data_IF_901997252867
#
_entry.id   IF_901997252867
#
_cell.length_a   1.000
_cell.length_b   1.000
_cell.length_c   1.000
_cell.angle_alpha   90.00
_cell.angle_beta   90.00
_cell.angle_gamma   90.00
#
_symmetry.space_group_name_H-M   'P 1'
#
loop_
_entity.id
_entity.type
_entity.pdbx_description
1 polymer ?
#
# COMPACT_ATOMS: atom_id res chain seq x y z
N UNK A 1 7.11 17.73 -29.02
CA UNK A 1 8.84 17.64 -30.01
C UNK A 1 8.80 16.74 -31.02
N UNK A 2 8.35 15.30 -31.53
CA UNK A 2 8.46 14.88 -32.50
C UNK A 2 7.96 15.56 -34.39
N UNK A 3 6.64 16.17 -34.04
CA UNK A 3 6.44 17.12 -34.41
C UNK A 3 6.80 18.42 -34.98
N UNK A 4 8.29 18.63 -34.49
CA UNK A 4 8.76 19.59 -34.80
C UNK A 4 10.51 19.28 -35.23
N UNK A 5 10.93 18.35 -34.75
CA UNK A 5 12.03 17.50 -35.10
C UNK A 5 11.49 15.88 -34.91
N UNK A 6 11.44 14.71 -36.20
CA UNK A 6 10.79 13.64 -36.37
C UNK A 6 12.16 12.75 -36.02
N UNK A 7 13.56 13.69 -36.51
CA UNK A 7 14.92 12.61 -36.41
C UNK A 7 15.19 12.84 -34.51
N UNK A 8 14.58 13.77 -33.70
CA UNK A 8 14.92 13.29 -32.11
C UNK A 8 15.26 12.10 -31.57
N UNK A 9 15.78 11.29 -31.60
CA UNK A 9 16.26 10.38 -31.18
C UNK A 9 15.84 10.00 -29.81
N UNK A 10 16.04 11.10 -28.53
CA UNK A 10 15.92 10.78 -27.42
C UNK A 10 14.30 11.38 -26.99
N UNK A 11 13.75 11.71 -27.69
CA UNK A 11 12.02 11.82 -27.86
C UNK A 11 11.50 10.24 -27.70
N UNK A 12 11.88 9.57 -28.36
CA UNK A 12 11.44 8.37 -28.21
C UNK A 12 11.36 7.53 -27.17
N UNK A 13 13.25 7.56 -26.63
CA UNK A 13 13.57 7.34 -25.10
C UNK A 13 11.98 8.13 -23.68
N UNK A 14 11.72 9.18 -24.37
CA UNK A 14 10.70 9.87 -23.63
C UNK A 14 9.13 9.03 -23.91
N UNK A 15 9.24 8.70 -25.09
CA UNK A 15 7.73 7.92 -25.26
C UNK A 15 7.99 6.70 -24.35
N UNK A 16 9.14 5.97 -24.52
CA UNK A 16 9.40 4.39 -24.29
C UNK A 16 8.99 4.85 -22.30
N UNK A 17 9.26 5.62 -21.87
CA UNK A 17 9.86 5.91 -20.59
C UNK A 17 8.30 6.01 -19.78
N UNK A 18 8.14 7.13 -21.12
CA UNK A 18 6.33 7.45 -20.35
C UNK A 18 5.14 6.28 -20.56
N UNK A 19 5.60 4.94 -21.23
CA UNK A 19 4.81 3.72 -21.46
C UNK A 19 4.83 2.85 -20.24
N UNK A 20 6.23 3.24 -19.02
CA UNK A 20 5.92 2.25 -17.86
C UNK A 20 5.30 2.37 -17.04
N UNK A 21 4.69 3.49 -17.15
CA UNK A 21 3.73 3.89 -16.27
C UNK A 21 4.50 4.20 -14.64
N UNK A 22 3.38 3.06 -13.73
CA UNK A 22 4.16 2.92 -12.57
C UNK A 22 5.62 1.81 -12.84
N UNK A 23 6.56 1.99 -12.34
CA UNK A 23 7.85 1.67 -12.64
C UNK A 23 7.93 0.45 -11.76
N UNK A 24 7.19 0.46 -10.33
CA UNK A 24 6.94 -0.36 -9.36
C UNK A 24 6.58 -1.84 -9.51
N UNK A 25 5.59 -1.75 -10.52
CA UNK A 25 4.55 -2.69 -10.46
C UNK A 25 4.78 -3.45 -12.11
N UNK A 26 4.10 -4.23 -13.09
CA UNK A 26 4.74 -5.09 -13.96
C UNK A 26 3.77 -4.35 -15.33
N UNK A 27 4.71 -3.79 -15.88
CA UNK A 27 3.58 -2.81 -17.01
C UNK A 27 3.28 -3.89 -18.09
N UNK A 28 2.11 -3.47 -18.34
CA UNK A 28 1.03 -4.11 -19.41
C UNK A 28 1.48 -4.52 -20.30
N UNK A 29 1.35 -5.74 -21.17
CA UNK A 29 2.16 -6.19 -22.58
C UNK A 29 1.76 -5.15 -23.46
N UNK A 30 0.73 -4.57 -23.43
CA UNK A 30 0.51 -2.94 -24.68
C UNK A 30 1.62 -2.42 -24.47
N UNK A 31 1.64 -2.04 -23.43
CA UNK A 31 2.17 -1.04 -23.30
C UNK A 31 4.09 -1.48 -23.61
N UNK A 32 4.31 -2.47 -22.86
CA UNK A 32 6.10 -3.21 -23.85
C UNK A 32 6.29 -3.62 -24.80
N UNK A 33 4.68 -3.71 -25.90
CA UNK A 33 5.38 -3.93 -27.09
C UNK A 33 5.39 -2.47 -27.97
N UNK A 34 4.84 -1.12 -27.39
CA UNK A 34 4.62 0.35 -27.68
C UNK A 34 6.33 0.50 -27.40
N UNK A 35 6.50 0.35 -26.09
CA UNK A 35 7.80 0.66 -25.60
C UNK A 35 9.31 0.62 -26.39
N UNK A 36 9.09 -0.94 -26.66
CA UNK A 36 10.24 -1.70 -27.94
C UNK A 36 10.36 -1.00 -28.84
N UNK A 37 8.72 -0.60 -29.56
CA UNK A 37 8.52 -0.07 -30.81
C UNK A 37 9.45 1.18 -30.50
N UNK A 38 9.05 1.99 -29.65
CA UNK A 38 9.82 3.54 -29.51
C UNK A 38 11.09 3.79 -29.13
N UNK A 39 11.75 2.59 -28.94
CA UNK A 39 13.49 2.75 -28.32
C UNK A 39 13.67 1.90 -29.82
N UNK A 40 13.20 1.20 -30.31
CA UNK A 40 13.35 0.78 -31.46
C UNK A 40 13.60 1.40 -32.65
N UNK A 41 12.74 2.66 -32.86
CA UNK A 41 12.72 3.91 -33.50
C UNK A 41 13.66 4.76 -33.46
N UNK A 42 13.66 5.13 -31.87
CA UNK A 42 14.81 5.65 -31.29
C UNK A 42 16.41 5.65 -31.81
N UNK A 43 16.81 4.39 -31.52
CA UNK A 43 17.21 3.59 -32.44
C UNK A 43 18.22 3.39 -33.57
N UNK A 44 17.24 3.35 -34.33
CA UNK A 44 17.35 3.65 -35.80
C UNK A 44 17.58 5.35 -36.51
N UNK A 45 16.86 6.02 -35.76
CA UNK A 45 16.88 7.81 -36.00
C UNK A 45 18.03 8.26 -35.47
N UNK A 46 18.56 7.53 -34.35
CA UNK A 46 20.19 8.09 -33.56
C UNK A 46 19.47 9.06 -32.51
N UNK A 47 20.78 9.26 -31.98
CA UNK A 47 20.69 10.70 -30.82
C UNK A 47 21.88 11.31 -31.09
N UNK A 48 21.90 12.70 -30.85
CA UNK A 48 22.89 13.58 -31.13
C UNK A 48 24.24 13.65 -30.40
N UNK A 49 24.03 12.94 -29.03
CA UNK A 49 25.02 12.76 -28.03
C UNK A 49 25.07 11.24 -27.37
N UNK A 50 26.54 11.06 -26.94
CA UNK A 50 26.71 9.98 -26.27
C UNK A 50 25.63 9.94 -25.30
N UNK A 51 25.44 10.49 -24.64
CA UNK A 51 24.77 10.65 -23.23
C UNK A 51 23.21 10.14 -23.45
N UNK A 52 22.47 11.00 -24.97
CA UNK A 52 21.14 10.14 -25.36
C UNK A 52 21.10 9.29 -25.50
N UNK A 53 22.30 8.55 -26.27
CA UNK A 53 22.33 7.11 -27.33
C UNK A 53 22.47 6.05 -25.25
N UNK A 54 23.48 6.52 -24.70
CA UNK A 54 23.21 5.86 -23.19
C UNK A 54 22.13 5.55 -22.35
N UNK A 55 21.21 6.47 -22.53
CA UNK A 55 19.83 7.00 -21.89
C UNK A 55 19.23 5.76 -23.07
N UNK A 56 18.96 5.85 -24.18
CA UNK A 56 18.31 4.96 -25.18
C UNK A 56 18.52 3.21 -24.73
N UNK A 57 19.86 3.40 -24.45
CA UNK A 57 20.51 2.13 -24.59
C UNK A 57 20.23 1.25 -22.96
N UNK A 58 20.23 2.14 -21.88
CA UNK A 58 19.84 1.60 -20.99
C UNK A 58 18.12 1.04 -20.62
N UNK A 59 17.03 2.21 -21.02
CA UNK A 59 16.09 1.83 -20.88
C UNK A 59 15.52 0.64 -22.36
N UNK A 60 16.15 0.74 -23.24
CA UNK A 60 16.12 -0.77 -24.23
C UNK A 60 15.93 -2.04 -23.36
N UNK A 61 16.94 -2.27 -22.40
CA UNK A 61 17.03 -3.36 -21.63
C UNK A 61 15.56 -3.53 -20.76
N UNK A 62 14.74 -2.57 -20.22
CA UNK A 62 13.38 -3.19 -20.11
C UNK A 62 12.19 -3.80 -21.41
N UNK A 63 12.50 -3.47 -22.45
CA UNK A 63 11.97 -3.90 -23.28
C UNK A 63 12.09 -5.13 -24.29
N UNK A 64 13.51 -5.39 -24.09
CA UNK A 64 14.48 -6.76 -24.70
C UNK A 64 13.86 -8.07 -24.33
N UNK A 65 13.23 -9.03 -25.08
CA UNK A 65 12.65 -9.88 -24.65
C UNK A 65 11.46 -9.64 -23.68
N UNK A 66 11.01 -9.13 -23.60
CA UNK A 66 9.70 -8.28 -22.72
C UNK A 66 9.03 -9.74 -22.17
N UNK A 67 8.42 -10.59 -23.63
CA UNK A 67 7.46 -11.27 -23.60
C UNK A 67 7.91 -13.16 -23.05
N UNK A 68 9.44 -12.97 -23.08
CA UNK A 68 10.41 -13.86 -21.77
C UNK A 68 10.43 -13.48 -20.58
N UNK A 69 10.87 -12.49 -20.15
CA UNK A 69 11.82 -12.31 -19.51
C UNK A 69 10.44 -11.59 -18.19
N UNK A 70 10.80 -12.01 -17.26
CA UNK A 70 9.78 -11.48 -15.89
C UNK A 70 10.03 -10.00 -15.78
N UNK A 71 9.19 -9.21 -14.97
CA UNK A 71 9.49 -7.99 -14.70
C UNK A 71 10.99 -7.71 -13.83
N UNK A 72 11.05 -7.96 -12.84
CA UNK A 72 12.27 -8.19 -11.72
C UNK A 72 13.66 -8.29 -12.66
N UNK A 73 13.94 -9.23 -13.33
CA UNK A 73 15.02 -9.31 -14.15
C UNK A 73 15.47 -8.45 -14.88
N UNK A 74 14.36 -8.23 -15.52
CA UNK A 74 14.27 -6.75 -16.39
C UNK A 74 14.57 -5.24 -15.89
N UNK A 75 14.10 -4.87 -14.86
CA UNK A 75 14.48 -3.71 -14.31
C UNK A 75 15.52 -4.13 -13.20
N UNK A 76 16.39 -5.19 -13.08
CA UNK A 76 17.37 -5.52 -12.43
C UNK A 76 18.07 -5.12 -13.58
N UNK A 77 18.16 -5.63 -14.71
CA UNK A 77 19.25 -4.88 -15.80
C UNK A 77 19.01 -3.69 -16.39
N UNK A 78 18.15 -3.16 -16.02
CA UNK A 78 18.02 -1.33 -15.93
C UNK A 78 18.78 -1.02 -15.30
N UNK A 79 18.45 -1.43 -13.66
CA UNK A 79 19.06 -0.24 -12.79
C UNK A 79 20.58 -0.90 -12.92
N UNK A 80 21.38 -1.87 -13.60
CA UNK A 80 22.68 -1.62 -13.63
C UNK A 80 22.77 -0.91 -14.61
N UNK A 81 22.41 -1.08 -15.85
CA UNK A 81 22.69 0.02 -16.77
C UNK A 81 22.49 1.63 -16.48
N UNK A 82 21.84 1.72 -15.70
CA UNK A 82 21.19 3.12 -15.50
C UNK A 82 22.80 3.36 -13.89
N UNK A 83 23.27 2.72 -13.76
CA UNK A 83 24.83 2.54 -13.16
C UNK A 83 25.52 3.01 -13.52
N UNK A 84 25.70 2.67 -14.70
CA UNK A 84 26.98 2.57 -15.45
C UNK A 84 27.07 4.26 -16.44
N UNK A 85 25.36 4.30 -16.43
CA UNK A 85 25.23 6.17 -17.22
C UNK A 85 25.43 7.40 -16.34
N UNK A 86 25.10 6.95 -14.68
CA UNK A 86 25.23 7.89 -13.60
C UNK A 86 26.73 7.89 -13.57
N UNK A 87 27.99 6.89 -13.36
CA UNK A 87 28.98 6.22 -13.01
C UNK A 87 29.64 7.31 -14.02
N UNK A 88 29.38 7.34 -15.48
CA UNK A 88 29.84 8.22 -16.59
C UNK A 88 29.87 9.43 -16.53
N UNK A 89 28.32 9.79 -16.18
CA UNK A 89 27.96 11.27 -15.70
C UNK A 89 27.75 11.41 -14.51
N UNK A 90 28.51 11.59 -14.19
CA UNK A 90 28.30 11.97 -12.34
C UNK A 90 27.95 12.88 -11.68
N UNK A 91 28.04 14.28 -12.50
CA UNK A 91 27.62 15.65 -12.13
C UNK A 91 26.04 15.82 -13.29
N UNK A 92 25.56 14.77 -13.60
CA UNK A 92 23.94 14.80 -14.54
C UNK A 92 23.29 14.34 -12.98
N UNK A 93 22.84 15.57 -12.28
CA UNK A 93 21.63 14.72 -11.60
C UNK A 93 20.70 14.08 -12.45
N UNK A 94 19.90 14.49 -13.25
CA UNK A 94 19.55 13.44 -13.78
C UNK A 94 19.28 11.85 -14.28
N UNK A 95 20.98 12.16 -14.32
CA UNK A 95 21.27 10.10 -14.65
C UNK A 95 21.34 9.66 -13.03
N UNK A 96 21.71 10.56 -12.59
CA UNK A 96 21.28 9.84 -10.78
C UNK A 96 20.47 10.04 -10.53
N UNK A 97 19.16 10.54 -10.58
CA UNK A 97 17.72 10.28 -10.14
C UNK A 97 17.03 9.23 -11.10
N UNK A 98 17.24 8.96 -12.54
CA UNK A 98 17.06 8.02 -12.86
C UNK A 98 17.30 7.02 -12.92
N UNK A 99 19.01 6.62 -11.90
CA UNK A 99 19.87 5.55 -11.39
C UNK A 99 18.80 5.46 -9.70
N UNK A 100 18.56 6.33 -8.97
CA UNK A 100 17.97 6.01 -8.00
C UNK A 100 16.45 5.60 -8.16
N UNK A 101 15.60 6.40 -8.96
CA UNK A 101 14.43 5.40 -9.29
C UNK A 101 14.40 3.74 -9.78
N UNK A 102 15.40 3.49 -10.53
CA UNK A 102 15.78 2.16 -10.78
C UNK A 102 16.47 1.06 -9.82
N UNK A 103 16.91 1.62 -8.94
CA UNK A 103 17.48 0.96 -7.76
C UNK A 103 15.80 0.27 -7.18
N UNK A 104 14.98 1.89 -6.55
CA UNK A 104 13.73 0.85 -6.33
C UNK A 104 12.92 0.61 -6.57
N UNK A 105 12.71 0.36 -8.38
CA UNK A 105 11.84 -0.21 -8.87
C UNK A 105 12.47 -1.73 -9.11
N UNK A 106 13.52 -2.09 -9.15
CA UNK A 106 14.49 -3.16 -8.99
C UNK A 106 14.30 -4.12 -7.38
N UNK A 107 14.16 -3.02 -6.59
CA UNK A 107 14.26 -3.66 -5.16
C UNK A 107 13.72 -5.03 -5.20
N UNK A 108 14.06 -5.96 -4.48
CA UNK A 108 13.51 -7.28 -3.95
C UNK A 108 12.45 -7.23 -2.53
N UNK A 109 11.49 -7.55 -2.78
CA UNK A 109 10.34 -7.71 -1.50
C UNK A 109 11.04 -8.22 -0.65
N UNK A 110 11.90 -9.41 -0.78
CA UNK A 110 12.38 -10.18 0.34
C UNK A 110 13.63 -9.38 1.07
N UNK A 111 14.05 -8.14 0.44
CA UNK A 111 15.14 -7.58 1.18
C UNK A 111 14.89 -6.63 2.22
N UNK A 112 14.60 -7.13 3.23
CA UNK A 112 14.09 -6.21 4.63
C UNK A 112 15.57 -5.26 4.72
N UNK A 113 16.17 -5.18 4.46
CA UNK A 113 17.61 -4.81 5.14
C UNK A 113 17.46 -2.87 3.98
N UNK A 114 16.23 -2.82 3.17
CA UNK A 114 16.63 -1.86 1.97
C UNK A 114 17.26 -1.17 1.30
N UNK A 115 18.48 -2.06 1.09
CA UNK A 115 19.70 -1.62 0.78
C UNK A 115 19.52 -0.48 -0.77
N UNK A 116 18.98 -1.46 -1.33
CA UNK A 116 18.57 -0.54 -2.39
C UNK A 116 17.67 0.80 -2.35
N UNK A 117 16.75 0.65 -1.59
CA UNK A 117 15.77 1.71 -1.11
C UNK A 117 16.83 3.03 -0.32
N UNK A 118 17.76 2.64 0.56
CA UNK A 118 18.68 3.25 0.84
C UNK A 118 19.68 4.36 -0.10
N UNK A 119 20.38 2.75 -0.57
CA UNK A 119 21.22 3.97 -1.64
C UNK A 119 20.69 4.65 -2.64
N UNK A 120 19.17 4.64 -2.72
CA UNK A 120 18.47 5.74 -3.46
C UNK A 120 18.38 6.99 -3.31
N UNK A 121 17.90 7.15 -1.87
CA UNK A 121 17.75 7.97 -1.01
C UNK A 121 19.18 9.10 -0.76
N UNK A 122 20.00 8.04 -0.58
CA UNK A 122 21.52 8.60 -0.39
C UNK A 122 21.78 9.42 -1.85
N UNK A 123 21.49 8.88 -3.19
CA UNK A 123 21.74 9.83 -4.12
C UNK A 123 20.86 10.75 -4.43
N UNK A 124 19.92 10.78 -3.94
CA UNK A 124 18.60 11.67 -3.75
C UNK A 124 18.82 12.93 -2.93
N UNK A 125 18.95 12.75 -1.58
CA UNK A 125 19.17 13.92 -0.49
C UNK A 125 20.06 14.88 -1.03
N UNK A 126 21.24 14.48 -1.74
CA UNK A 126 22.00 16.29 -2.32
C UNK A 126 21.74 16.78 -3.33
N UNK A 127 20.89 15.94 -4.07
CA UNK A 127 20.16 16.92 -5.44
C UNK A 127 19.08 17.73 -4.37
N UNK A 128 18.30 16.53 -3.74
CA UNK A 128 17.03 17.30 -3.16
C UNK A 128 17.49 18.63 -2.71
N UNK A 129 18.70 18.61 -1.47
CA UNK A 129 19.01 20.33 -0.92
C UNK A 129 19.60 20.85 -2.03
N UNK A 130 19.99 21.16 -2.95
CA UNK A 130 20.45 21.87 -4.21
C UNK A 130 19.05 22.21 -5.12
N UNK A 131 18.71 21.39 -5.04
CA UNK A 131 17.06 21.42 -5.85
C UNK A 131 15.41 21.29 -5.07
N UNK A 132 15.11 21.73 -4.70
CA UNK A 132 14.00 21.68 -3.31
C UNK A 132 12.82 21.83 -4.07
N UNK A 133 12.70 22.37 -5.41
CA UNK A 133 11.56 21.93 -6.09
C UNK A 133 11.31 20.98 -7.15
N UNK A 134 12.69 20.12 -7.26
CA UNK A 134 12.70 19.27 -8.41
C UNK A 134 11.31 18.23 -7.84
N UNK A 135 10.32 18.35 -9.23
CA UNK A 135 9.34 17.15 -8.49
C UNK A 135 9.92 16.10 -8.35
N UNK A 136 10.62 15.26 -9.34
CA UNK A 136 10.63 13.68 -9.32
C UNK A 136 11.62 13.25 -8.08
N UNK A 137 12.67 13.99 -8.03
CA UNK A 137 13.36 14.17 -6.48
C UNK A 137 12.63 14.09 -5.41
N UNK A 138 11.70 14.80 -4.86
CA UNK A 138 10.69 15.12 -4.00
C UNK A 138 10.03 13.34 -3.94
N UNK A 139 9.30 13.81 -5.31
CA UNK A 139 8.53 12.44 -5.67
C UNK A 139 9.39 11.07 -5.02
N UNK A 140 10.46 10.33 -5.49
CA UNK A 140 10.65 9.52 -5.25
C UNK A 140 11.62 9.24 -4.56
N UNK A 141 11.72 10.47 -3.71
CA UNK A 141 12.19 9.88 -1.99
C UNK A 141 11.19 9.25 -0.95
N UNK A 142 10.11 9.90 -1.29
CA UNK A 142 8.56 9.49 -0.50
C UNK A 142 8.44 7.60 -1.39
N UNK A 143 8.56 7.48 -2.30
CA UNK A 143 8.96 6.11 -2.61
C UNK A 143 9.87 5.49 -2.25
N UNK A 144 10.90 5.36 -2.37
CA UNK A 144 12.02 5.17 -0.97
C UNK A 144 11.96 4.88 -0.04
N UNK A 145 11.34 5.93 0.71
CA UNK A 145 11.07 5.60 1.96
C UNK A 145 9.85 5.38 2.53
N UNK A 146 8.71 4.56 1.74
CA UNK A 146 7.50 3.94 2.11
C UNK A 146 7.62 2.61 2.47
N UNK A 147 8.35 2.52 2.92
CA UNK A 147 8.62 1.56 4.37
C UNK A 147 9.03 1.56 5.26
N UNK A 148 8.19 0.97 6.26
CA UNK A 148 7.66 0.92 7.80
C UNK A 148 9.18 1.46 8.66
N UNK A 149 10.40 0.73 8.40
CA UNK A 149 11.42 0.96 9.32
C UNK A 149 12.17 2.36 8.94
N UNK A 150 12.17 3.24 7.75
CA UNK A 150 12.90 4.09 7.06
C UNK A 150 11.62 5.04 6.91
N UNK A 151 10.47 5.02 7.20
CA UNK A 151 9.58 6.14 6.54
C UNK A 151 9.87 7.48 7.17
N UNK A 152 10.11 7.35 8.49
CA UNK A 152 10.58 8.93 9.19
C UNK A 152 11.14 9.62 8.41
N UNK A 153 12.23 8.86 7.80
CA UNK A 153 13.56 9.78 6.90
C UNK A 153 12.61 10.61 5.75
N UNK A 154 11.42 10.18 5.04
CA UNK A 154 10.89 10.62 4.29
C UNK A 154 9.92 11.51 4.36
N UNK A 155 9.73 12.50 5.75
CA UNK A 155 8.80 13.71 6.34
C UNK A 155 8.83 14.41 5.49
N UNK A 156 10.62 15.11 5.25
CA UNK A 156 10.76 16.64 5.26
C UNK A 156 10.01 16.41 3.48
N UNK A 157 10.81 15.31 2.62
CA UNK A 157 10.41 15.51 0.64
C UNK A 157 8.78 15.36 0.76
N UNK A 158 7.51 14.21 1.79
CA UNK A 158 6.54 14.71 1.87
C UNK A 158 5.86 15.70 2.34
N UNK A 159 6.15 17.02 2.75
CA UNK A 159 5.86 18.00 3.43
C UNK A 159 6.18 19.00 2.56
N UNK A 160 6.93 18.80 1.68
CA UNK A 160 7.28 19.90 0.42
C UNK A 160 6.76 19.51 -0.84
N UNK A 161 6.30 18.35 -0.97
CA UNK A 161 6.60 17.60 -2.41
C UNK A 161 5.07 18.42 -2.71
N UNK A 162 3.71 18.43 -1.90
CA UNK A 162 2.73 18.48 -2.47
C UNK A 162 2.44 20.23 -2.88
N UNK A 163 3.28 21.37 -2.57
CA UNK A 163 3.99 22.85 -2.74
C UNK A 163 4.32 23.00 -4.38
N UNK A 164 5.13 22.00 -4.58
CA UNK A 164 5.76 21.62 -5.73
C UNK A 164 4.71 21.77 -7.15
N UNK A 165 3.91 20.85 -7.20
CA UNK A 165 2.91 20.54 -8.05
C UNK A 165 0.93 20.54 -7.39
N UNK A 166 1.14 21.85 -7.04
CA UNK A 166 -0.43 22.05 -6.43
C UNK A 166 -1.62 21.48 -6.95
N UNK A 167 -1.81 21.57 -8.49
CA UNK A 167 -2.59 21.42 -9.25
C UNK A 167 -2.73 19.78 -9.86
N UNK A 168 -1.64 19.07 -9.69
CA UNK A 168 -1.56 17.84 -9.72
C UNK A 168 -1.80 16.72 -8.80
N UNK A 169 -3.25 15.97 -8.64
CA UNK A 169 -3.76 14.79 -7.79
C UNK A 169 -2.93 14.27 -7.14
N UNK A 170 -1.86 13.83 -7.69
CA UNK A 170 -1.37 12.43 -7.63
C UNK A 170 0.10 13.17 -6.69
N UNK A 171 0.60 14.33 -6.84
CA UNK A 171 1.40 14.78 -5.95
C UNK A 171 0.61 15.52 -4.54
N UNK A 172 -0.91 16.22 -4.67
CA UNK A 172 -1.41 16.06 -3.42
C UNK A 172 -1.33 14.35 -2.56
N UNK A 173 -1.51 13.48 -3.28
CA UNK A 173 -1.81 12.79 -2.32
C UNK A 173 -0.67 11.72 -1.75
N UNK A 174 0.71 11.72 -2.57
CA UNK A 174 1.76 11.25 -2.85
C UNK A 174 2.38 11.69 -1.01
N UNK A 175 2.48 12.45 0.00
CA UNK A 175 2.79 12.23 1.02
C UNK A 175 2.20 11.88 1.57
N UNK A 176 0.63 11.42 2.17
CA UNK A 176 0.03 10.54 2.46
C UNK A 176 0.74 8.59 2.71
N UNK A 177 1.33 9.08 1.59
CA UNK A 177 2.22 7.59 2.14
C UNK A 177 3.38 7.22 3.27
N UNK A 178 4.02 8.87 3.32
CA UNK A 178 4.78 8.43 4.22
C UNK A 178 4.06 9.05 5.58
N UNK A 179 2.84 10.03 5.79
CA UNK A 179 1.86 9.60 6.95
C UNK A 179 1.40 8.64 7.22
N UNK A 180 0.99 7.72 6.73
CA UNK A 180 0.08 6.79 6.51
C UNK A 180 1.14 5.70 7.38
N UNK A 181 2.72 5.54 7.22
CA UNK A 181 3.58 4.40 7.37
C UNK A 181 3.99 5.17 9.05
N UNK A 182 3.79 6.39 9.38
CA UNK A 182 4.04 6.77 10.66
C UNK A 182 3.67 6.92 11.44
N UNK A 183 2.01 6.88 11.08
CA UNK A 183 0.57 7.06 11.62
C UNK A 183 0.20 8.86 11.69
N UNK A 184 0.77 9.42 10.96
CA UNK A 184 0.32 10.95 11.27
C UNK A 184 -0.84 10.93 10.63
N UNK A 185 -1.92 10.45 10.90
CA UNK A 185 -2.85 10.08 10.54
C UNK A 185 -3.77 11.69 9.73
N UNK A 186 -3.70 12.68 10.47
CA UNK A 186 -4.94 13.97 10.50
C UNK A 186 -3.96 14.45 8.92
N UNK A 187 -2.13 14.45 8.87
CA UNK A 187 -1.52 15.04 8.15
C UNK A 187 -1.84 13.96 6.65
N UNK A 188 -2.15 12.72 6.83
CA UNK A 188 -2.70 11.95 5.43
C UNK A 188 -4.16 12.17 5.27
N UNK A 189 -5.11 12.22 6.03
CA UNK A 189 -6.62 13.14 5.71
C UNK A 189 -6.29 14.10 4.81
N UNK A 190 -4.95 15.22 5.40
CA UNK A 190 -5.20 16.73 4.88
C UNK A 190 -5.05 16.87 3.38
N UNK A 191 -3.95 16.09 3.40
CA UNK A 191 -3.17 15.45 1.90
C UNK A 191 -4.41 15.12 0.69
N UNK A 192 -5.09 13.96 1.43
CA UNK A 192 -5.84 13.21 0.53
C UNK A 192 -7.33 14.32 0.56
N UNK A 193 -7.88 15.02 1.35
CA UNK A 193 -8.53 15.63 1.03
C UNK A 193 -8.71 16.95 -0.23
N UNK A 194 -7.13 17.19 -0.40
CA UNK A 194 -6.75 18.53 -0.96
C UNK A 194 -6.61 17.50 -2.83
N UNK A 195 -6.06 16.15 -2.66
CA UNK A 195 -5.65 15.17 -3.90
C UNK A 195 -7.22 15.21 -4.45
N UNK A 196 -8.58 14.52 -3.23
CA UNK A 196 -9.53 14.66 -3.72
C UNK A 196 -10.29 15.74 -4.45
N UNK A 197 -10.08 16.53 -4.02
CA UNK A 197 -10.79 18.02 -4.86
C UNK A 197 -9.90 18.35 -6.20
N UNK A 198 -8.54 18.33 -6.26
CA UNK A 198 -7.94 17.91 -7.31
C UNK A 198 -8.47 17.34 -8.47
N UNK A 199 -8.28 15.91 -7.94
CA UNK A 199 -8.76 14.79 -8.78
C UNK A 199 -10.03 15.06 -9.53
N UNK A 200 -11.15 15.70 -8.76
CA UNK A 200 -12.58 15.78 -9.32
C UNK A 200 -12.42 17.10 -10.00
N UNK A 201 -11.83 17.59 -9.90
CA UNK A 201 -11.61 18.81 -10.41
C UNK A 201 -11.19 18.46 -11.71
N UNK A 202 -10.33 17.63 -11.98
CA UNK A 202 -9.51 17.16 -13.20
C UNK A 202 -10.34 16.21 -14.07
N UNK A 203 -11.60 15.61 -13.40
CA UNK A 203 -12.26 14.31 -13.63
C UNK A 203 -11.42 13.09 -13.90
N UNK A 204 -10.14 12.95 -12.53
CA UNK A 204 -9.69 11.98 -12.43
C UNK A 204 -10.37 10.94 -11.58
N UNK A 205 -11.16 10.33 -11.93
CA UNK A 205 -11.80 9.50 -11.06
C UNK A 205 -11.09 8.47 -10.24
N UNK A 206 -10.05 7.90 -10.96
CA UNK A 206 -9.33 6.65 -10.20
C UNK A 206 -8.51 7.49 -9.09
N UNK A 207 -7.68 8.90 -9.08
CA UNK A 207 -7.15 9.45 -8.02
C UNK A 207 -8.10 9.97 -6.89
N UNK A 208 -9.08 10.60 -7.43
CA UNK A 208 -10.55 10.65 -6.67
C UNK A 208 -10.68 9.63 -5.36
N UNK A 209 -11.22 8.65 -6.11
CA UNK A 209 -11.68 7.57 -5.30
C UNK A 209 -10.48 6.74 -4.60
N UNK A 210 -8.84 6.94 -5.04
CA UNK A 210 -7.62 6.83 -3.98
C UNK A 210 -7.46 7.66 -3.07
N UNK A 211 -7.62 8.61 -3.08
CA UNK A 211 -7.73 10.01 -2.24
C UNK A 211 -8.81 9.44 -1.24
N UNK A 212 -10.33 9.09 -1.50
CA UNK A 212 -11.16 8.72 -0.74
C UNK A 212 -10.93 7.43 -0.03
N UNK A 213 -10.20 6.47 -0.56
CA UNK A 213 -9.90 5.50 0.39
C UNK A 213 -8.45 5.76 1.51
N UNK A 214 -7.25 6.46 0.98
CA UNK A 214 -6.81 7.14 1.77
C UNK A 214 -7.51 7.75 3.36
N UNK A 215 -8.27 8.67 2.99
CA UNK A 215 -9.21 9.50 4.41
C UNK A 215 -9.99 8.25 4.94
N UNK A 216 -10.88 7.21 4.31
CA UNK A 216 -11.26 6.34 5.19
C UNK A 216 -10.67 5.37 6.31
N UNK A 217 -9.22 4.98 5.42
CA UNK A 217 -8.66 4.47 6.51
C UNK A 217 -8.04 5.17 7.45
N UNK A 218 -7.48 6.83 7.21
CA UNK A 218 -7.11 7.38 8.33
C UNK A 218 -7.95 7.93 9.02
N UNK A 219 -9.21 8.27 8.79
CA UNK A 219 -10.62 8.51 9.60
C UNK A 219 -10.94 7.56 10.65
N UNK A 220 -10.97 5.74 10.12
CA UNK A 220 -10.87 4.91 11.03
C UNK A 220 -9.79 4.45 12.23
N UNK A 221 -8.76 5.13 11.66
CA UNK A 221 -7.59 5.04 12.97
C UNK A 221 -7.91 6.32 13.73
N UNK A 222 -8.57 7.40 13.70
CA UNK A 222 -8.58 8.53 14.22
C UNK A 222 -9.87 8.14 15.48
N UNK A 223 -10.74 7.09 14.98
CA UNK A 223 -11.98 6.93 15.39
C UNK A 223 -13.12 8.10 14.76
N UNK A 224 -12.86 8.46 13.38
CA UNK A 224 -13.38 9.31 13.23
C UNK A 224 -14.72 8.52 12.27
N UNK A 225 -15.83 7.57 12.73
CA UNK A 225 -16.20 6.50 11.94
C UNK A 225 -17.52 7.48 10.81
N UNK A 226 -18.02 8.35 11.81
CA UNK A 226 -18.73 9.48 10.78
C UNK A 226 -18.07 9.77 9.73
N UNK A 227 -17.32 10.25 9.90
CA UNK A 227 -16.56 11.07 8.63
C UNK A 227 -16.16 10.15 7.26
N UNK A 228 -15.76 8.94 8.13
CA UNK A 228 -15.45 7.55 7.28
C UNK A 228 -17.09 6.74 6.56
N UNK A 229 -17.67 7.01 7.47
CA UNK A 229 -19.11 6.49 6.67
C UNK A 229 -19.74 7.83 5.84
N UNK A 230 -19.61 8.93 5.49
CA UNK A 230 -19.71 10.03 5.03
C UNK A 230 -18.96 9.72 3.31
N UNK A 231 -18.08 9.33 3.90
CA UNK A 231 -17.05 9.08 2.18
C UNK A 231 -18.54 7.65 1.66
N UNK A 232 -17.53 6.86 2.51
CA UNK A 232 -18.55 5.58 1.89
C UNK A 232 -19.54 5.49 1.36
N UNK A 233 -20.48 6.66 1.72
CA UNK A 233 -21.58 7.11 1.15
C UNK A 233 -21.20 7.72 -0.24
N UNK A 234 -20.49 8.65 -0.27
CA UNK A 234 -20.24 9.34 -1.47
C UNK A 234 -19.41 8.86 -2.67
N UNK A 235 -18.94 7.42 -2.30
CA UNK A 235 -17.43 6.71 -2.89
C UNK A 235 -18.58 5.89 -4.17
N UNK A 236 -19.81 5.27 -3.91
CA UNK A 236 -20.33 4.80 -5.09
C UNK A 236 -20.97 5.59 -5.88
N UNK A 237 -21.02 7.05 -6.02
CA UNK A 237 -21.70 8.18 -7.31
C UNK A 237 -20.37 8.18 -8.11
N UNK A 238 -18.94 7.90 -7.75
CA UNK A 238 -18.19 8.14 -8.34
C UNK A 238 -17.77 6.85 -9.42
N UNK A 239 -18.69 7.00 -10.75
CA UNK A 239 -18.66 6.08 -12.09
C UNK A 239 -17.71 6.61 -13.26
N UNK A 240 -17.93 5.76 -14.27
CA UNK A 240 -17.35 5.87 -15.46
C UNK A 240 -15.89 5.85 -15.69
N UNK A 241 -15.10 5.43 -14.61
CA UNK A 241 -13.93 4.82 -14.53
C UNK A 241 -13.48 3.24 -15.35
N UNK A 242 -12.32 3.18 -15.54
CA UNK A 242 -12.20 2.29 -16.40
C UNK A 242 -11.95 0.72 -15.26
N UNK A 243 -12.40 -0.43 -15.39
CA UNK A 243 -12.91 -1.43 -14.42
C UNK A 243 -11.58 -2.56 -14.58
N UNK A 244 -10.59 -2.37 -15.20
CA UNK A 244 -9.33 -2.81 -15.41
C UNK A 244 -8.20 -1.96 -15.07
N UNK A 245 -8.19 -1.23 -14.26
CA UNK A 245 -7.27 -0.48 -13.78
C UNK A 245 -7.50 -1.00 -12.38
N UNK A 246 -6.84 -0.95 -11.56
CA UNK A 246 -6.43 -1.53 -9.53
C UNK A 246 -7.18 -0.27 -9.14
N UNK A 247 -6.95 1.16 -8.95
CA UNK A 247 -7.16 1.73 -7.77
C UNK A 247 -8.45 2.07 -7.73
N UNK A 248 -9.39 2.23 -8.45
CA UNK A 248 -10.72 2.46 -8.40
C UNK A 248 -11.53 1.43 -7.93
N UNK A 249 -11.41 0.43 -8.46
CA UNK A 249 -12.25 -0.57 -8.07
C UNK A 249 -11.38 -1.23 -6.77
N UNK A 250 -10.81 -1.19 -6.37
CA UNK A 250 -10.01 -1.36 -5.04
C UNK A 250 -10.33 -0.51 -3.93
N UNK A 251 -10.57 1.00 -3.86
CA UNK A 251 -10.98 1.33 -3.13
C UNK A 251 -12.63 1.39 -3.12
N UNK A 252 -13.36 1.03 -3.70
CA UNK A 252 -14.76 0.58 -3.90
C UNK A 252 -15.14 -0.58 -2.88
N UNK A 253 -13.96 -1.88 -3.09
CA UNK A 253 -13.98 -3.06 -2.35
C UNK A 253 -13.73 -2.74 -0.51
N UNK A 254 -12.38 -2.08 -0.95
CA UNK A 254 -11.36 -2.19 0.70
C UNK A 254 -12.29 -1.46 1.55
N UNK A 255 -13.04 -0.17 1.38
CA UNK A 255 -13.38 0.86 2.18
C UNK A 255 -14.53 0.12 2.83
N UNK A 256 -15.46 0.18 2.31
CA UNK A 256 -16.70 -0.79 2.97
C UNK A 256 -15.99 -2.51 3.94
N UNK A 257 -14.84 -2.51 3.11
CA UNK A 257 -14.47 -3.64 4.19
C UNK A 257 -14.01 -3.50 5.63
N UNK A 258 -13.10 -2.52 5.40
CA UNK A 258 -12.30 -1.71 6.50
C UNK A 258 -13.38 -1.09 7.49
N UNK A 259 -13.82 -0.20 6.63
CA UNK A 259 -15.26 -0.02 7.98
C UNK A 259 -16.08 -1.00 9.24
N UNK A 260 -16.28 -1.84 8.04
CA UNK A 260 -16.54 -2.78 9.60
C UNK A 260 -15.59 -4.00 10.00
N UNK A 261 -14.69 -3.97 9.62
CA UNK A 261 -13.49 -4.91 10.54
C UNK A 261 -12.76 -4.03 11.15
N UNK A 262 -12.39 -2.65 10.95
CA UNK A 262 -12.21 -1.56 11.97
C UNK A 262 -12.70 -1.06 13.04
N UNK A 263 -14.15 -1.63 13.14
CA UNK A 263 -15.21 -1.13 13.67
C UNK A 263 -15.42 -2.46 14.64
N UNK A 264 -15.48 -3.54 14.19
CA UNK A 264 -15.71 -4.78 14.88
C UNK A 264 -16.87 -5.18 14.25
N UNK A 265 -17.40 -4.19 13.96
CA UNK A 265 -18.76 -5.40 13.03
C UNK A 265 -19.00 -6.17 12.37
N UNK A 266 -18.70 -7.42 12.81
CA UNK A 266 -18.63 -8.56 11.84
C UNK A 266 -19.58 -8.65 11.68
N UNK A 267 -21.01 -8.46 11.85
CA UNK A 267 -22.01 -9.11 11.35
C UNK A 267 -22.40 -8.08 10.08
N UNK A 268 -21.80 -7.27 10.07
CA UNK A 268 -21.68 -5.93 8.55
C UNK A 268 -20.94 -6.44 7.72
N UNK A 269 -19.58 -7.11 8.39
CA UNK A 269 -18.67 -7.49 7.29
C UNK A 269 -19.33 -8.32 6.53
N UNK A 270 -20.01 -9.82 7.82
CA UNK A 270 -20.51 -10.77 7.25
C UNK A 270 -21.64 -10.76 5.88
N UNK A 271 -22.22 -9.41 5.79
CA UNK A 271 -23.20 -8.90 5.04
C UNK A 271 -22.60 -7.96 4.13
N UNK A 272 -21.84 -7.96 3.81
CA UNK A 272 -21.29 -6.92 2.42
C UNK A 272 -21.30 -7.63 1.28
N UNK A 273 -21.90 -7.23 0.29
CA UNK A 273 -21.72 -6.90 -0.96
C UNK A 273 -20.89 -7.17 -1.95
N UNK A 274 -20.72 -8.23 -2.81
CA UNK A 274 -19.98 -8.45 -3.56
C UNK A 274 -19.80 -7.42 -4.78
N UNK A 275 -19.02 -6.68 -4.89
CA UNK A 275 -18.93 -5.98 -6.14
C UNK A 275 -18.28 -6.66 -7.48
N UNK A 276 -18.96 -6.60 -8.39
CA UNK A 276 -18.57 -7.17 -9.72
C UNK A 276 -17.36 -6.83 -10.34
N UNK A 277 -16.20 -7.17 -10.58
CA UNK A 277 -14.98 -6.81 -11.17
C UNK A 277 -14.21 -7.70 -11.94
N UNK A 278 -13.53 -7.53 -12.94
CA UNK A 278 -12.66 -8.43 -13.72
C UNK A 278 -11.44 -8.60 -12.71
N UNK A 279 -11.18 -7.95 -12.02
CA UNK A 279 -9.87 -8.21 -10.66
C UNK A 279 -9.99 -9.25 -9.95
N UNK A 280 -9.55 -10.34 -9.63
CA UNK A 280 -9.75 -11.36 -8.62
C UNK A 280 -9.56 -10.65 -7.51
N UNK A 281 -8.31 -9.69 -7.15
CA UNK A 281 -8.22 -9.69 -6.07
C UNK A 281 -8.97 -8.19 -5.50
N UNK A 282 -9.69 -7.87 -6.27
CA UNK A 282 -10.73 -6.71 -5.54
C UNK A 282 -11.62 -7.37 -5.30
N UNK A 283 -12.47 -8.70 -5.93
CA UNK A 283 -13.17 -9.28 -5.50
C UNK A 283 -13.03 -10.25 -3.92
N UNK A 284 -11.68 -10.48 -3.89
CA UNK A 284 -11.27 -11.31 -2.99
C UNK A 284 -11.29 -10.44 -1.89
N UNK A 285 -11.47 -9.24 -1.70
CA UNK A 285 -11.27 -8.32 -0.36
C UNK A 285 -12.76 -8.49 0.12
N UNK A 286 -13.88 -8.58 -0.11
CA UNK A 286 -14.81 -8.66 -0.01
C UNK A 286 -15.07 -9.91 0.66
N UNK A 287 -14.87 -11.02 -0.04
CA UNK A 287 -15.05 -12.21 0.48
C UNK A 287 -13.89 -12.81 1.76
N UNK A 288 -12.86 -12.01 1.57
CA UNK A 288 -12.49 -12.09 3.05
C UNK A 288 -12.89 -11.25 4.00
N UNK A 289 -13.26 -9.76 4.01
CA UNK A 289 -14.03 -9.29 4.90
C UNK A 289 -15.28 -10.44 5.41
N UNK A 290 -16.19 -10.92 4.47
CA UNK A 290 -17.39 -11.99 4.60
C UNK A 290 -17.13 -12.77 5.75
N UNK A 291 -16.15 -13.88 4.79
CA UNK A 291 -15.95 -15.42 5.57
C UNK A 291 -15.33 -14.67 6.95
N UNK A 292 -14.20 -13.63 7.35
CA UNK A 292 -13.61 -13.15 8.86
C UNK A 292 -15.03 -12.82 9.60
N UNK A 293 -15.77 -11.86 8.88
CA UNK A 293 -17.06 -11.68 9.42
C UNK A 293 -17.95 -12.89 9.90
N UNK A 294 -18.12 -13.74 9.39
CA UNK A 294 -19.26 -14.55 9.29
C UNK A 294 -18.57 -15.88 10.43
N UNK A 295 -17.26 -16.31 10.33
CA UNK A 295 -16.78 -16.95 11.32
C UNK A 295 -16.61 -16.30 12.84
N UNK A 296 -16.30 -14.71 13.15
CA UNK A 296 -16.12 -14.22 14.05
C UNK A 296 -17.39 -13.81 14.77
N UNK A 297 -18.29 -13.79 13.90
CA UNK A 297 -20.41 -14.08 14.14
C UNK A 297 -20.41 -15.08 14.60
N UNK A 298 -20.16 -16.36 14.32
CA UNK A 298 -20.06 -17.85 14.81
C UNK A 298 -20.85 -18.52 13.63
N UNK A 299 -21.29 -18.23 12.99
CA UNK A 299 -21.15 -19.03 11.20
C UNK A 299 -20.02 -19.39 10.65
N UNK A 300 -19.06 -20.37 11.00
CA UNK A 300 -18.60 -20.97 10.64
C UNK A 300 -18.98 -21.62 9.22
N UNK A 301 -19.84 -22.20 9.14
CA UNK A 301 -20.70 -22.72 7.77
C UNK A 301 -20.63 -21.29 6.75
N UNK A 302 -20.95 -20.41 6.91
CA UNK A 302 -21.33 -19.22 5.83
C UNK A 302 -19.82 -19.02 5.78
N UNK A 303 -18.74 -19.10 6.42
CA UNK A 303 -17.46 -18.64 6.57
C UNK A 303 -16.60 -19.29 5.20
N UNK A 304 -16.96 -20.76 5.10
CA UNK A 304 -16.16 -21.88 4.62
C UNK A 304 -16.56 -21.87 2.76
N UNK A 305 -18.20 -21.15 2.78
CA UNK A 305 -18.49 -20.56 1.74
C UNK A 305 -17.51 -19.55 0.65
N UNK A 306 -17.31 -18.63 1.33
CA UNK A 306 -16.43 -17.52 0.95
C UNK A 306 -15.03 -17.62 1.22
N UNK A 307 -14.67 -18.77 1.66
CA UNK A 307 -13.19 -18.89 1.74
C UNK A 307 -12.80 -19.46 0.69
N UNK A 308 -14.00 -21.10 0.18
CA UNK A 308 -13.82 -21.23 -1.36
C UNK A 308 -13.99 -20.64 -2.67
N UNK A 309 -14.13 -18.92 -2.12
CA UNK A 309 -14.38 -18.04 -3.37
C UNK A 309 -12.38 -17.63 -3.44
N UNK A 310 -12.43 -17.56 -2.10
CA UNK A 310 -10.70 -16.87 -2.05
C UNK A 310 -9.63 -17.82 -2.61
N UNK A 311 -9.85 -19.34 -2.30
CA UNK A 311 -9.15 -19.97 -3.05
C UNK A 311 -9.09 -20.13 -4.53
N UNK A 312 -10.63 -20.04 -4.85
CA UNK A 312 -10.81 -19.66 -6.56
C UNK A 312 -10.12 -18.62 -7.45
N UNK A 313 -10.13 -17.43 -6.41
CA UNK A 313 -9.80 -16.05 -7.11
C UNK A 313 -8.08 -16.40 -6.71
N UNK A 314 -7.32 -16.71 -5.66
CA UNK A 314 -6.40 -17.07 -5.67
C UNK A 314 -5.30 -17.67 -6.91
N UNK A 315 -6.52 -19.31 -6.93
CA UNK A 315 -5.88 -19.95 -8.32
C UNK A 315 -5.74 -19.23 -9.80
N UNK A 316 -7.04 -18.47 -9.70
CA UNK A 316 -7.48 -17.29 -11.21
C UNK A 316 -5.77 -16.23 -11.15
N UNK A 317 -5.07 -15.72 -10.00
CA UNK A 317 -4.43 -15.26 -9.97
C UNK A 317 -2.63 -15.73 -10.25
N UNK A 318 -2.57 -17.22 -10.05
CA UNK A 318 -1.54 -17.91 -10.27
C UNK A 318 -0.91 -17.93 -11.30
N UNK A 319 0.09 -17.68 -11.32
CA UNK A 319 1.69 -17.72 -12.59
C UNK A 319 0.29 -16.20 -13.09
N UNK A 320 -0.06 -15.56 -13.09
CA UNK A 320 -0.20 -14.25 -13.77
C UNK A 320 -0.03 -13.29 -12.98
N UNK A 321 -0.08 -12.97 -11.48
CA UNK A 321 0.34 -11.50 -10.64
C UNK A 321 0.74 -12.48 -9.40
N UNK A 322 1.57 -12.55 -8.95
CA UNK A 322 2.50 -13.32 -7.80
C UNK A 322 2.23 -12.77 -6.01
N UNK A 323 2.41 -11.52 -6.66
CA UNK A 323 1.37 -10.70 -5.54
C UNK A 323 0.45 -10.50 -4.55
N UNK A 324 -0.50 -10.36 -6.20
CA UNK A 324 -1.81 -10.93 -5.42
C UNK A 324 -2.51 -12.09 -5.29
N UNK A 325 -1.61 -13.21 -5.60
CA UNK A 325 -2.19 -14.20 -5.46
C UNK A 325 -1.69 -14.61 -4.04
N UNK A 326 -0.46 -14.27 -3.70
CA UNK A 326 0.51 -14.46 -2.13
C UNK A 326 -0.71 -14.05 -1.37
N UNK A 327 -1.50 -12.39 -1.56
CA UNK A 327 -2.38 -11.34 -0.13
C UNK A 327 -3.27 -12.71 -0.49
N UNK A 328 -4.19 -13.26 -1.35
CA UNK A 328 -5.17 -13.67 -1.47
C UNK A 328 -4.92 -15.42 -0.64
N UNK A 329 -3.85 -15.55 -0.69
CA UNK A 329 -3.87 -17.08 0.37
C UNK A 329 -3.33 -16.69 1.48
N UNK A 330 -2.55 -15.94 1.76
CA UNK A 330 -2.77 -14.89 3.35
C UNK A 330 -3.78 -14.84 3.66
N UNK A 331 -5.22 -14.02 2.91
CA UNK A 331 -6.60 -13.45 3.40
C UNK A 331 -6.86 -15.31 3.56
N UNK A 332 -6.77 -15.92 3.30
CA UNK A 332 -7.47 -17.47 2.78
C UNK A 332 -7.32 -18.27 4.31
N UNK A 333 -5.89 -18.21 4.67
CA UNK A 333 -5.07 -18.92 5.75
C UNK A 333 -5.66 -18.20 6.89
N UNK A 334 -5.61 -16.58 7.02
CA UNK A 334 -6.39 -16.13 8.34
C UNK A 334 -7.84 -16.15 8.27
N UNK A 335 -8.84 -16.18 7.46
CA UNK A 335 -10.02 -16.99 7.65
C UNK A 335 -10.23 -18.14 8.08
N UNK A 336 -9.59 -19.25 7.59
CA UNK A 336 -9.10 -20.44 7.63
C UNK A 336 -9.07 -20.56 9.62
N UNK A 337 -8.13 -19.72 9.57
CA UNK A 337 -7.54 -20.05 10.97
C UNK A 337 -9.19 -19.50 11.84
N UNK A 338 -9.94 -19.03 11.64
CA UNK A 338 -10.86 -18.32 12.22
C UNK A 338 -12.26 -18.85 12.23
N UNK A 339 -12.15 -20.06 11.34
CA UNK A 339 -13.15 -21.09 11.47
C UNK A 339 -12.82 -22.08 12.34
N UNK A 340 -11.61 -22.64 11.86
CA UNK A 340 -11.25 -23.46 13.18
C UNK A 340 -11.11 -23.06 14.64
N UNK A 341 -11.25 -21.39 14.70
CA UNK A 341 -11.86 -21.14 16.19
C UNK A 341 -13.38 -20.90 16.42
N UNK A 342 -13.97 -20.13 15.92
CA UNK A 342 -15.19 -20.55 15.88
C UNK A 342 -16.04 -22.16 15.86
N UNK A 343 -15.02 -23.36 15.60
CA UNK A 343 -15.43 -24.94 15.55
C UNK A 343 -14.68 -25.01 17.16
N UNK A 344 -13.95 -24.75 17.86
CA UNK A 344 -13.60 -24.51 18.89
C UNK A 344 -11.89 -25.64 19.01
N UNK A 345 -11.65 -25.60 17.80
CA UNK A 345 -10.20 -26.59 17.27
C UNK A 345 -8.89 -25.33 17.55
N UNK A 346 -9.30 -24.75 18.89
CA UNK A 346 -8.23 -23.82 19.17
C UNK A 346 -6.67 -23.82 18.94
N UNK A 347 -6.24 -24.81 19.39
CA UNK A 347 -4.74 -24.83 19.15
C UNK A 347 -4.50 -25.15 17.69
N UNK A 348 -4.90 -25.92 17.14
CA UNK A 348 -4.67 -25.65 15.37
C UNK A 348 -5.28 -24.28 14.77
N UNK A 349 -6.22 -23.42 15.66
CA UNK A 349 -6.44 -22.01 14.80
C UNK A 349 -5.53 -21.19 15.54
N UNK A 350 -4.98 -21.14 16.38
CA UNK A 350 -3.35 -20.21 17.03
C UNK A 350 -2.52 -20.73 16.48
N UNK A 351 -2.46 -22.11 15.98
CA UNK A 351 -1.33 -22.25 15.02
C UNK A 351 -1.25 -21.87 13.53
N UNK A 352 -2.17 -22.15 13.21
CA UNK A 352 -2.52 -21.74 11.37
C UNK A 352 -2.63 -20.25 11.84
N UNK A 353 -3.02 -19.50 12.74
CA UNK A 353 -3.08 -17.91 12.85
C UNK A 353 -1.87 -17.46 12.85
N UNK A 354 -1.06 -18.00 13.92
CA UNK A 354 0.65 -17.53 13.51
C UNK A 354 1.22 -17.61 12.22
N UNK A 355 0.84 -18.92 11.46
CA UNK A 355 1.54 -19.20 10.31
C UNK A 355 0.95 -18.09 9.15
N UNK A 356 -0.14 -17.87 9.34
CA UNK A 356 -1.00 -16.85 8.32
C UNK A 356 -0.33 -15.43 8.54
N UNK A 357 -0.06 -15.21 9.73
CA UNK A 357 0.31 -14.25 10.47
C UNK A 357 2.05 -13.53 10.12
N UNK A 358 2.75 -14.77 9.91
CA UNK A 358 4.67 -14.79 9.64
C UNK A 358 4.41 -15.07 7.84
N UNK A 359 3.58 -15.15 7.19
CA UNK A 359 3.63 -15.39 6.07
C UNK A 359 3.53 -13.46 5.63
N UNK A 360 2.67 -13.25 6.19
CA UNK A 360 1.92 -11.67 5.84
C UNK A 360 3.34 -10.72 6.45
N UNK A 361 4.16 -11.24 7.44
CA UNK A 361 5.12 -10.19 8.14
C UNK A 361 6.22 -10.31 6.69
N UNK A 362 6.34 -11.37 5.74
CA UNK A 362 7.36 -11.33 4.85
C UNK A 362 7.02 -10.52 3.26
N UNK A 363 5.89 -10.14 3.58
CA UNK A 363 5.45 -9.45 2.49
C UNK A 363 5.39 -7.83 2.74
N UNK A 364 5.34 -7.03 1.88
CA UNK A 364 4.96 -5.58 1.79
C UNK A 364 4.18 -5.20 1.34
N UNK A 365 3.17 -4.16 1.52
CA UNK A 365 1.85 -3.48 1.44
C UNK A 365 2.42 -3.31 -0.48
N UNK A 366 1.26 -3.74 -0.97
CA UNK A 366 1.24 -3.59 -2.62
C UNK A 366 1.37 -1.01 -2.45
N UNK A 367 2.14 -1.11 -3.50
CA UNK A 367 2.29 0.48 -3.33
C UNK A 367 1.44 1.76 -3.74
N UNK A 368 0.17 1.24 -4.26
CA UNK A 368 -0.80 2.04 -4.25
C UNK A 368 -1.65 1.92 -3.16
N UNK A 369 -1.80 1.27 -2.10
CA UNK A 369 -2.63 1.27 -1.47
C UNK A 369 -2.35 1.44 0.19
N UNK A 370 -3.10 1.89 0.75
CA UNK A 370 -2.75 2.65 2.39
C UNK A 370 -2.06 1.50 3.59
N UNK A 371 -2.41 0.43 3.49
CA UNK A 371 -2.66 -0.73 3.98
C UNK A 371 -2.82 -2.44 3.55
N UNK A 372 -3.06 -3.12 4.28
CA UNK A 372 -4.01 -4.30 4.08
C UNK A 372 -5.04 -4.09 4.52
N UNK A 373 -6.39 -5.42 4.18
CA UNK A 373 -7.47 -4.60 5.02
C UNK A 373 -7.49 -5.02 6.43
N UNK A 374 -6.62 -5.59 7.12
CA UNK A 374 -6.63 -5.71 8.41
C UNK A 374 -5.00 -6.65 8.61
N UNK A 375 -4.39 -6.29 9.72
CA UNK A 375 -3.06 -6.95 9.68
C UNK A 375 -3.03 -8.08 10.41
N UNK A 376 -2.89 -9.09 9.41
CA UNK A 376 -3.21 -11.17 10.27
C UNK A 376 -2.43 -10.44 11.71
N UNK A 377 -1.28 -10.24 11.62
CA UNK A 377 -0.61 -10.57 13.54
C UNK A 377 -1.50 -9.62 14.40
N UNK A 378 -2.46 -8.18 13.82
CA UNK A 378 -3.33 -7.98 15.08
C UNK A 378 -4.31 -9.03 15.33
N UNK A 379 -4.90 -9.32 14.41
CA UNK A 379 -6.00 -10.83 14.39
C UNK A 379 -5.57 -12.14 15.54
N UNK A 380 -3.91 -12.51 15.12
CA UNK A 380 -3.38 -13.05 15.80
C UNK A 380 -3.08 -13.07 17.65
N UNK A 381 -3.09 -11.86 17.75
CA UNK A 381 -3.12 -10.89 19.22
C UNK A 381 -4.11 -10.81 19.28
N UNK A 382 -5.41 -10.83 18.81
CA UNK A 382 -7.04 -10.78 18.92
C UNK A 382 -7.46 -12.41 19.67
N UNK A 383 -6.90 -13.61 18.54
CA UNK A 383 -6.71 -14.54 19.04
C UNK A 383 -6.42 -15.10 20.24
N UNK A 384 -5.15 -15.15 20.70
CA UNK A 384 -4.40 -14.76 21.38
C UNK A 384 -5.28 -14.42 22.71
N UNK A 385 -6.10 -13.14 23.28
CA UNK A 385 -6.67 -12.46 23.92
C UNK A 385 -7.93 -13.38 24.07
N UNK A 386 -8.49 -13.55 23.09
CA UNK A 386 -9.43 -15.03 23.13
C UNK A 386 -9.45 -15.85 24.22
N UNK A 387 -8.41 -16.43 23.70
CA UNK A 387 -7.77 -18.04 24.54
C UNK A 387 -6.80 -18.13 25.73
N UNK A 388 -7.36 -16.57 26.26
CA UNK A 388 -6.19 -15.97 27.69
C UNK A 388 -4.97 -16.55 27.63
N UNK A 389 -4.10 -15.60 26.62
CA UNK A 389 -2.71 -15.51 26.19
C UNK A 389 -2.58 -14.35 25.98
N UNK A 390 -2.61 -13.30 27.19
CA UNK A 390 -2.16 -12.04 27.47
C UNK A 390 -1.25 -11.60 26.91
N UNK A 391 -0.12 -12.48 27.55
CA UNK A 391 1.03 -12.13 27.47
C UNK A 391 1.89 -12.14 26.00
N UNK A 392 1.54 -13.11 25.44
CA UNK A 392 1.86 -13.45 23.90
C UNK A 392 1.07 -12.27 22.96
N UNK A 393 -0.02 -12.13 23.30
CA UNK A 393 -1.03 -10.92 22.52
C UNK A 393 -0.63 -9.68 22.94
N UNK A 394 -0.15 -9.48 23.82
CA UNK A 394 0.67 -8.24 23.88
C UNK A 394 2.17 -7.89 22.54
N UNK A 395 2.51 -8.82 22.70
CA UNK A 395 3.91 -9.38 21.96
C UNK A 395 3.51 -9.23 20.40
N UNK A 396 2.21 -9.85 20.05
CA UNK A 396 1.65 -9.69 19.02
C UNK A 396 1.48 -7.88 18.12
N UNK A 397 0.74 -7.84 19.16
CA UNK A 397 0.17 -6.24 19.46
C UNK A 397 1.51 -5.31 19.13
N UNK A 398 2.30 -5.33 19.94
CA UNK A 398 3.49 -4.87 20.05
C UNK A 398 4.02 -4.78 18.44
N UNK A 399 4.62 -5.97 17.75
CA UNK A 399 5.30 -5.69 16.77
C UNK A 399 4.02 -5.47 15.44
N UNK A 400 3.27 -5.28 15.68
CA UNK A 400 1.80 -4.36 14.69
C UNK A 400 2.35 -2.97 14.63
N UNK A 401 2.11 -2.64 15.70
CA UNK A 401 2.25 -1.46 16.21
C UNK A 401 3.82 -0.85 15.96
N UNK A 402 4.89 -1.43 15.69
CA UNK A 402 5.92 -1.39 15.15
C UNK A 402 6.16 -1.67 13.46
N UNK A 403 5.02 -2.10 13.04
CA UNK A 403 4.76 -1.86 11.16
C UNK A 403 4.45 -1.10 11.01
N UNK A 404 3.25 -0.44 11.70
CA UNK A 404 1.89 0.34 11.52
C UNK A 404 1.89 1.06 13.14
N UNK A 405 2.44 2.14 13.04
CA UNK A 405 2.59 2.85 14.02
C UNK A 405 1.44 3.52 14.45
N UNK A 406 1.02 4.00 15.48
CA UNK A 406 -0.47 4.92 15.68
C UNK A 406 -1.90 4.07 15.17
N UNK A 407 -1.58 2.71 15.20
CA UNK A 407 -2.86 1.98 15.10
C UNK A 407 -3.91 1.53 16.06
N UNK A 408 -5.02 2.69 15.66
CA UNK A 408 -5.94 2.19 16.95
C UNK A 408 -6.29 0.95 17.15
N UNK A 409 -6.90 0.16 16.74
CA UNK A 409 -7.09 -1.53 17.41
C UNK A 409 -5.90 -2.03 17.40
N UNK A 410 -4.19 -2.02 17.38
CA UNK A 410 -3.66 -2.41 18.13
C UNK A 410 -2.97 -1.74 19.06
N UNK A 411 -3.23 -0.76 19.86
CA UNK A 411 -3.21 0.16 20.88
C UNK A 411 -4.18 -0.51 22.49
N UNK A 412 -5.57 -0.77 21.42
CA UNK A 412 -7.08 -1.09 21.87
C UNK A 412 -6.19 -2.50 22.02
N UNK A 413 -5.75 -3.12 21.45
CA UNK A 413 -5.64 -4.77 21.90
C UNK A 413 -4.28 -5.23 23.00
N UNK A 414 -3.13 -4.11 23.01
CA UNK A 414 -1.91 -3.99 23.78
C UNK A 414 -2.13 -3.52 25.30
N UNK A 415 -3.57 -2.92 25.20
CA UNK A 415 -3.72 -2.30 25.87
C UNK A 415 -4.64 -3.06 27.09
N UNK A 416 -5.74 -3.63 26.35
CA UNK A 416 -5.82 -4.72 27.01
C UNK A 416 -5.04 -6.27 27.73
N UNK A 417 -4.54 -6.51 26.61
CA UNK A 417 -3.17 -7.25 26.90
C UNK A 417 -2.39 -7.34 28.21
N UNK A 418 -1.57 -5.97 28.11
CA UNK A 418 -1.33 -5.82 29.24
C UNK A 418 -2.00 -5.50 30.39
N UNK A 419 -3.42 -5.17 30.73
CA UNK A 419 -4.11 -5.44 31.49
C UNK A 419 -4.30 -6.88 32.22
N UNK A 420 -4.20 -8.03 31.47
CA UNK A 420 -4.65 -8.96 31.45
C UNK A 420 -3.79 -9.80 31.77
N UNK A 421 -2.32 -9.01 31.46
CA UNK A 421 -1.23 -9.82 32.24
C UNK A 421 -1.26 -9.10 33.52
N UNK A 422 -1.11 -7.91 33.71
CA UNK A 422 -0.81 -7.58 34.92
C UNK A 422 -0.21 -6.51 34.85
N UNK A 423 0.43 -6.28 33.94
CA UNK A 423 0.99 -5.00 33.68
C UNK A 423 0.36 -3.49 33.57
N UNK A 424 -0.23 -2.93 34.78
CA UNK A 424 -0.71 -2.03 34.74
C UNK A 424 0.06 -0.54 34.64
N UNK A 425 1.41 -0.49 34.16
CA UNK A 425 2.15 0.58 33.47
C UNK A 425 2.11 0.73 32.20
N UNK A 426 2.27 -0.38 31.07
CA UNK A 426 1.83 -0.77 30.08
C UNK A 426 0.60 -0.57 29.62
N UNK A 427 -0.41 -0.72 30.71
CA UNK A 427 -1.80 -0.85 30.29
C UNK A 427 -2.26 0.60 30.27
N UNK A 428 -2.29 1.70 31.20
CA UNK A 428 -2.35 2.96 31.68
C UNK A 428 -1.64 3.77 30.13
N UNK A 429 0.02 3.41 29.59
CA UNK A 429 -0.08 3.89 28.54
C UNK A 429 -0.29 3.67 27.44
N UNK A 430 -0.66 2.73 26.91
CA UNK A 430 -1.35 1.85 25.62
C UNK A 430 -3.30 2.72 25.63
N UNK A 431 -3.49 2.51 27.09
CA UNK A 431 -4.85 3.26 26.84
C UNK A 431 -4.74 4.77 26.57
N UNK A 432 -3.52 5.21 27.25
CA UNK A 432 -3.22 6.73 26.87
C UNK A 432 -3.06 7.09 25.62
N UNK A 433 -2.49 6.14 24.67
CA UNK A 433 -2.15 6.03 23.64
C UNK A 433 -3.74 6.36 22.70
N UNK A 434 -4.41 5.13 22.59
CA UNK A 434 -6.16 5.65 22.43
C UNK A 434 -6.76 6.19 22.66
N UNK A 435 -6.54 7.28 24.12
CA UNK A 435 -7.43 8.47 24.27
C UNK A 435 -6.79 9.37 23.20
N UNK A 436 -5.31 9.32 23.35
CA UNK A 436 -4.94 10.63 22.87
C UNK A 436 -5.09 10.91 20.96
N UNK A 437 -5.34 9.31 20.53
CA UNK A 437 -5.62 9.20 18.94
C UNK A 437 -6.63 9.11 18.79
N UNK A 438 -7.86 8.88 19.61
CA UNK A 438 -9.38 9.39 19.42
C UNK A 438 -9.76 10.82 20.00
N UNK A 439 -8.90 11.59 20.71
CA UNK A 439 -9.21 12.63 20.92
C UNK A 439 -10.59 13.69 20.37
N UNK A 440 -10.51 13.36 19.08
CA UNK A 440 -11.45 13.85 18.32
C UNK A 440 -12.39 12.78 17.69
N UNK A 441 -12.52 11.86 18.48
CA UNK A 441 -13.40 10.49 17.97
C UNK A 441 -14.80 11.02 17.88
N UNK A 442 -15.83 10.60 16.33
CA UNK A 442 -16.82 10.61 16.71
C UNK A 442 -17.54 9.33 16.61
N UNK A 443 -16.94 8.46 17.26
CA UNK A 443 -17.21 6.65 17.36
C UNK A 443 -18.56 6.29 18.09
N UNK A 444 -19.16 5.65 18.15
CA UNK A 444 -19.60 4.51 19.46
C UNK A 444 -19.11 3.78 19.99
N UNK A 445 -17.95 3.14 19.52
CA UNK A 445 -16.94 2.27 20.23
C UNK A 445 -16.57 1.97 21.41
N UNK A 446 -17.03 0.83 21.99
CA UNK A 446 -17.00 0.73 23.01
C UNK A 446 -15.46 0.67 23.37
N UNK A 447 -14.76 0.01 22.74
CA UNK A 447 -13.10 0.03 23.01
C UNK A 447 -12.79 1.51 23.21
N UNK A 448 -13.10 2.15 22.67
CA UNK A 448 -12.75 3.91 22.71
C UNK A 448 -13.34 4.73 24.32
N UNK A 449 -14.52 4.11 24.82
CA UNK A 449 -14.91 4.38 25.58
C UNK A 449 -14.57 3.61 27.04
N UNK A 450 -14.08 2.42 26.78
CA UNK A 450 -13.39 1.54 27.89
C UNK A 450 -12.09 2.40 28.06
N UNK A 451 -11.32 3.16 27.07
CA UNK A 451 -9.89 3.36 27.09
C UNK A 451 -10.24 4.90 28.16
N UNK A 452 -11.01 5.62 27.90
CA UNK A 452 -11.35 6.64 28.78
C UNK A 452 -11.53 6.45 30.04
N UNK A 453 -12.67 5.00 30.49
CA UNK A 453 -13.22 4.84 31.66
C UNK A 453 -11.93 4.58 32.20
N UNK A 454 -11.04 3.63 31.88
CA UNK A 454 -9.87 2.93 32.21
C UNK A 454 -8.72 4.23 33.10
N UNK A 455 -8.73 5.15 31.97
CA UNK A 455 -7.74 6.35 32.70
C UNK A 455 -8.54 7.16 33.80
N UNK A 456 -9.65 7.00 34.38
CA UNK A 456 -10.37 8.20 34.78
C UNK A 456 -10.36 7.54 36.39
N UNK A 457 -9.68 6.10 36.49
CA UNK A 457 -9.86 5.35 37.75
C UNK A 457 -8.48 5.82 38.55
#
# INVERSE_FOLDING_TARGET
MLKADPECGIAYWGIALSLLLNPHVPTPAKNLAEGAAAIAKGKSVGAKTQRERDYIDALAIIYVDHDKVGHLPRTQGYAKAMEQVAQRYPNDDEAQIHYALSLNASASAADKTYANQLKGAAILEPIFARQPQHPGVAHYLIHLYDYPPIAEKGLNAARIYAKIAPDAAHAQHMPSHIFTRVGYWQESIDSNKVAQRVAKEASDLHDQLHAMDYQVYAYLQLGQDGKAKTLLDEMPSVTGFTETFLVGPYALAVSPARYAIERGDWKAAASLEVRPSPLSQVQAITYFARALGAARSGNPEAAKVDIAKLVELRDKLQGKDAYWSEQVDIQQKVTSAWVLHAEGKYDDALSAMSAAADAEDKTEKHPVTPGVPTPARELYGVMLLDRGKPTEALVAFEATLKKEPNRLRAYVGAAKAAEKSGDAAKAKEYYGKVVAIAANADTTRTDVADARAHLSR
#
